data_IF_473736408039
#
_entry.id   IF_473736408039
#
_cell.length_a   1.000
_cell.length_b   1.000
_cell.length_c   1.000
_cell.angle_alpha   90.00
_cell.angle_beta   90.00
_cell.angle_gamma   90.00
#
_symmetry.space_group_name_H-M   'P 1'
#
loop_
_entity.id
_entity.type
_entity.pdbx_description
1 polymer ?
#
# COMPACT_ATOMS: atom_id res chain seq x y z
N UNK A 1 5.13 27.77 -10.64
CA UNK A 1 5.34 25.82 -9.62
C UNK A 1 6.25 26.46 -9.13
N UNK A 2 6.85 25.93 -8.30
CA UNK A 2 8.15 25.66 -7.33
C UNK A 2 9.56 25.55 -8.16
N UNK A 3 10.46 26.80 -8.29
CA UNK A 3 11.61 26.59 -9.23
C UNK A 3 12.61 25.32 -8.65
N UNK A 4 12.20 24.67 -6.99
CA UNK A 4 13.21 24.01 -6.40
C UNK A 4 11.93 22.38 -6.98
N UNK A 5 11.17 22.08 -7.72
CA UNK A 5 10.38 21.09 -8.00
C UNK A 5 11.15 20.29 -9.25
N UNK A 6 11.75 19.11 -9.11
CA UNK A 6 11.99 17.99 -10.12
C UNK A 6 10.97 18.35 -11.51
N UNK A 7 11.99 17.82 -12.80
CA UNK A 7 11.05 17.90 -13.81
C UNK A 7 9.62 16.81 -13.87
N UNK A 8 10.01 15.61 -12.99
CA UNK A 8 9.11 14.36 -13.08
C UNK A 8 8.07 15.29 -11.69
N UNK A 9 8.61 15.97 -10.75
CA UNK A 9 7.20 16.65 -9.77
C UNK A 9 6.40 17.94 -10.84
N UNK A 10 6.75 18.40 -11.83
CA UNK A 10 6.35 19.43 -12.51
C UNK A 10 5.16 18.78 -13.17
N UNK A 11 5.64 16.99 -13.81
CA UNK A 11 4.39 16.27 -14.78
C UNK A 11 3.64 15.86 -13.71
N UNK A 12 3.56 15.68 -12.71
CA UNK A 12 2.50 15.01 -11.73
C UNK A 12 1.40 15.05 -11.66
N UNK A 13 0.40 14.43 -12.23
CA UNK A 13 -1.27 14.56 -11.65
C UNK A 13 -1.31 13.85 -10.06
N UNK A 14 -2.50 14.92 -9.59
CA UNK A 14 -1.99 14.35 -7.97
C UNK A 14 -3.45 13.67 -8.43
N UNK A 15 -3.77 12.62 -7.55
CA UNK A 15 -4.79 11.44 -7.51
C UNK A 15 -5.79 12.30 -6.88
N UNK A 16 -7.11 11.95 -7.28
CA UNK A 16 -8.53 12.67 -6.70
C UNK A 16 -9.38 11.58 -6.37
N UNK A 17 -9.08 11.19 -4.80
CA UNK A 17 -10.32 10.37 -4.31
C UNK A 17 -11.49 10.70 -4.63
N UNK A 18 -11.98 9.21 -4.83
CA UNK A 18 -13.98 9.19 -4.36
C UNK A 18 -14.72 10.02 -3.41
N UNK A 19 -15.77 10.62 -3.51
CA UNK A 19 -16.40 11.38 -2.78
C UNK A 19 -16.55 10.21 -1.80
N UNK A 20 -15.98 10.91 -0.14
CA UNK A 20 -16.51 10.27 1.40
C UNK A 20 -17.30 11.46 1.64
N UNK A 21 -18.68 10.95 1.64
CA UNK A 21 -20.06 12.22 2.44
C UNK A 21 -19.70 11.74 3.93
N UNK A 22 -20.02 13.27 4.66
CA UNK A 22 -19.99 12.93 6.09
C UNK A 22 -21.12 13.13 6.90
N UNK A 23 -21.64 12.20 6.92
CA UNK A 23 -23.00 12.29 7.01
C UNK A 23 -23.59 11.16 8.26
N UNK A 24 -24.25 10.90 9.10
CA UNK A 24 -24.37 10.34 9.85
C UNK A 24 -25.45 8.81 9.46
N UNK A 25 -25.17 7.52 10.11
CA UNK A 25 -25.93 6.60 9.28
C UNK A 25 -25.50 5.98 7.85
N UNK A 26 -24.55 7.04 7.13
CA UNK A 26 -24.17 6.91 6.02
C UNK A 26 -23.82 4.99 5.78
N UNK A 27 -24.35 4.34 4.65
CA UNK A 27 -24.24 2.94 4.07
C UNK A 27 -22.93 3.31 3.58
N UNK A 28 -21.87 2.96 3.92
CA UNK A 28 -20.93 3.44 2.88
C UNK A 28 -20.10 2.03 2.57
N UNK A 29 -20.57 1.98 0.93
CA UNK A 29 -20.05 1.06 -0.08
C UNK A 29 -18.77 1.21 -1.06
N UNK A 30 -18.24 2.62 -1.08
CA UNK A 30 -17.52 3.36 -2.16
C UNK A 30 -15.77 2.76 -2.30
N UNK A 31 -15.30 2.25 -0.99
CA UNK A 31 -13.74 2.07 -0.83
C UNK A 31 -13.42 0.57 -1.03
N UNK A 32 -14.53 -0.32 -1.26
CA UNK A 32 -14.44 -1.84 -1.28
C UNK A 32 -14.31 -2.35 0.50
N UNK A 33 -14.29 -1.59 1.28
CA UNK A 33 -13.99 -2.10 2.89
C UNK A 33 -14.71 -3.13 3.06
N UNK A 34 -14.26 -4.62 4.00
CA UNK A 34 -14.30 -5.25 4.17
C UNK A 34 -15.69 -4.90 5.16
N UNK A 35 -17.19 -5.59 5.25
CA UNK A 35 -18.34 -5.11 5.95
C UNK A 35 -18.09 -6.06 7.51
N UNK A 36 -17.52 -7.19 7.61
CA UNK A 36 -16.91 -7.23 9.00
C UNK A 36 -16.07 -6.86 9.44
N UNK A 37 -15.97 -7.06 11.20
CA UNK A 37 -14.68 -6.73 12.03
C UNK A 37 -13.52 -7.38 11.64
N UNK A 38 -12.16 -6.92 11.65
CA UNK A 38 -11.18 -7.78 11.42
C UNK A 38 -11.28 -9.41 12.65
N UNK A 39 -10.46 -10.47 12.13
CA UNK A 39 -10.35 -11.99 12.87
C UNK A 39 -10.43 -11.34 14.50
N UNK A 40 -10.98 -12.18 15.01
CA UNK A 40 -10.55 -12.53 16.63
C UNK A 40 -9.35 -12.73 17.14
N UNK A 41 -8.68 -13.12 16.60
CA UNK A 41 -6.91 -13.14 16.69
C UNK A 41 -6.37 -12.16 16.56
N UNK A 42 -6.83 -11.18 15.68
CA UNK A 42 -5.94 -9.72 15.51
C UNK A 42 -6.03 -9.02 16.85
N UNK A 43 -7.67 -8.78 17.40
CA UNK A 43 -7.94 -8.20 18.67
C UNK A 43 -7.19 -8.77 19.78
N UNK A 44 -7.04 -9.73 20.08
CA UNK A 44 -6.29 -10.40 20.75
C UNK A 44 -5.06 -10.30 20.68
N UNK A 45 -4.41 -10.15 19.57
CA UNK A 45 -3.04 -9.75 19.30
C UNK A 45 -2.33 -8.29 19.91
N UNK A 46 -3.24 -7.32 19.08
CA UNK A 46 -3.23 -5.93 19.57
C UNK A 46 -3.69 -5.45 21.18
N UNK A 47 -4.24 -6.15 22.04
CA UNK A 47 -4.68 -6.09 22.78
C UNK A 47 -3.87 -6.43 23.59
N UNK A 48 -3.24 -7.70 23.86
CA UNK A 48 -2.08 -8.48 24.19
C UNK A 48 -0.78 -7.74 24.17
N UNK A 49 -0.30 -7.19 22.90
CA UNK A 49 0.87 -6.38 22.69
C UNK A 49 1.28 -5.63 23.77
N UNK A 50 2.27 -5.19 24.18
CA UNK A 50 3.39 -4.37 25.18
C UNK A 50 3.62 -2.82 24.85
N UNK A 51 2.85 -1.94 25.11
CA UNK A 51 2.82 -0.99 24.68
C UNK A 51 4.35 -0.25 25.03
N UNK A 52 4.63 -0.82 26.03
CA UNK A 52 6.11 -0.42 26.41
C UNK A 52 7.06 -0.74 25.26
N UNK A 53 7.11 -1.33 24.46
CA UNK A 53 7.67 -1.61 23.06
C UNK A 53 7.36 -0.62 22.20
N UNK A 54 6.83 0.50 21.91
CA UNK A 54 6.43 0.84 21.12
C UNK A 54 7.62 2.51 21.25
N UNK A 55 8.51 2.05 22.01
CA UNK A 55 9.91 2.73 22.16
C UNK A 55 10.87 2.77 21.36
N UNK A 56 10.50 1.13 20.69
CA UNK A 56 11.52 0.50 20.18
C UNK A 56 11.19 0.89 18.63
N UNK A 57 12.43 0.75 17.36
CA UNK A 57 12.10 0.26 15.85
C UNK A 57 11.21 -1.17 16.33
N UNK A 58 10.53 -1.59 14.93
CA UNK A 58 9.93 -2.74 14.63
C UNK A 58 11.42 -3.28 14.06
N UNK A 59 10.90 -5.06 13.78
CA UNK A 59 11.68 -5.80 12.94
C UNK A 59 11.67 -5.07 11.74
N UNK A 60 12.87 -4.39 11.11
CA UNK A 60 13.22 -3.62 9.54
C UNK A 60 12.57 -5.16 9.03
N UNK A 61 13.13 -6.25 8.91
CA UNK A 61 12.92 -7.50 7.58
C UNK A 61 11.27 -7.96 7.96
N UNK A 62 10.86 -7.46 8.99
CA UNK A 62 9.41 -8.50 8.96
C UNK A 62 9.50 -9.59 8.83
N UNK A 63 10.25 -10.54 9.54
CA UNK A 63 11.04 -11.68 9.42
C UNK A 63 9.75 -12.92 9.85
N UNK A 64 9.27 -12.42 10.99
CA UNK A 64 8.13 -12.91 11.34
C UNK A 64 6.94 -13.52 10.05
N UNK A 65 6.14 -12.04 9.80
CA UNK A 65 5.24 -12.11 8.98
C UNK A 65 5.62 -12.35 7.53
N UNK A 66 7.20 -12.74 7.17
CA UNK A 66 7.17 -13.13 5.93
C UNK A 66 7.58 -14.60 6.02
N UNK A 67 8.02 -15.37 6.68
CA UNK A 67 7.40 -16.57 6.86
C UNK A 67 6.41 -17.00 6.97
N UNK A 68 5.85 -16.15 7.67
CA UNK A 68 3.88 -17.31 7.49
C UNK A 68 3.23 -16.65 6.66
N UNK A 69 3.85 -15.56 5.86
CA UNK A 69 3.23 -15.99 4.44
C UNK A 69 3.69 -16.70 3.39
N UNK A 70 4.96 -16.67 3.57
CA UNK A 70 5.67 -18.21 2.81
C UNK A 70 5.41 -19.28 2.98
N UNK A 71 4.90 -19.92 4.12
CA UNK A 71 4.22 -21.05 4.37
C UNK A 71 2.99 -21.02 3.71
N UNK A 72 2.21 -20.09 4.25
CA UNK A 72 0.39 -19.97 3.59
C UNK A 72 0.79 -20.51 1.97
N UNK A 73 1.73 -19.43 1.09
CA UNK A 73 1.47 -19.30 0.04
C UNK A 73 2.31 -20.70 -0.66
N UNK A 74 3.03 -21.19 -0.26
CA UNK A 74 3.85 -22.37 -0.51
C UNK A 74 5.15 -22.06 -1.22
N UNK A 75 5.72 -20.58 -0.87
CA UNK A 75 6.89 -20.43 -1.39
C UNK A 75 8.07 -20.27 -0.40
N UNK A 76 9.48 -19.85 -0.99
CA UNK A 76 10.55 -19.63 -0.36
C UNK A 76 10.07 -18.43 0.70
N UNK A 77 10.94 -18.08 1.75
CA UNK A 77 10.91 -16.64 2.86
C UNK A 77 11.65 -15.26 1.65
N UNK A 78 12.26 -15.96 0.53
CA UNK A 78 13.23 -14.52 0.03
C UNK A 78 12.40 -14.16 -1.08
N UNK A 79 11.19 -14.98 -1.77
CA UNK A 79 10.24 -14.48 -2.41
C UNK A 79 9.28 -13.71 -1.98
N UNK A 80 8.81 -13.51 -0.83
CA UNK A 80 8.26 -12.54 0.33
C UNK A 80 8.58 -11.02 0.24
N UNK A 81 8.76 -9.79 -0.38
CA UNK A 81 8.38 -8.42 0.05
C UNK A 81 7.31 -7.90 1.17
N UNK A 82 7.29 -7.54 2.17
CA UNK A 82 6.37 -6.61 2.97
C UNK A 82 6.65 -5.22 3.06
N UNK A 83 5.73 -4.87 2.32
CA UNK A 83 5.78 -3.25 2.56
C UNK A 83 4.49 -2.64 3.18
N UNK A 84 4.28 -1.25 3.51
CA UNK A 84 3.38 -0.70 4.31
C UNK A 84 2.21 0.14 3.45
N UNK A 85 1.32 -1.76 2.62
CA UNK A 85 0.39 -1.49 1.84
C UNK A 85 1.08 -1.64 0.68
N UNK A 86 0.07 -2.21 -0.42
CA UNK A 86 0.37 -2.81 -1.49
C UNK A 86 0.93 -1.64 -2.19
N UNK A 87 0.35 -0.39 -1.69
CA UNK A 87 0.75 0.82 -2.85
C UNK A 87 2.12 0.84 -2.61
N UNK A 88 2.87 0.94 -1.13
CA UNK A 88 4.16 1.19 -1.28
C UNK A 88 4.85 0.49 -2.23
N UNK A 89 4.81 -0.95 -2.42
CA UNK A 89 5.52 -2.40 -3.04
C UNK A 89 4.75 -1.82 -4.50
N UNK A 90 4.27 -1.12 -5.16
CA UNK A 90 3.87 -0.91 -6.39
C UNK A 90 4.77 -0.06 -6.84
N UNK A 91 4.95 1.35 -5.68
CA UNK A 91 5.68 2.22 -6.04
C UNK A 91 7.20 1.89 -5.90
N UNK A 92 7.46 1.39 -5.14
CA UNK A 92 8.81 0.29 -5.43
C UNK A 92 9.09 -0.18 -6.62
N UNK A 93 8.39 -0.77 -7.20
CA UNK A 93 8.52 -1.81 -8.34
C UNK A 93 8.23 -1.10 -9.54
N UNK A 94 7.73 0.40 -9.64
CA UNK A 94 7.80 1.16 -10.71
C UNK A 94 9.29 1.76 -10.68
N UNK A 95 9.20 2.51 -9.59
CA UNK A 95 10.74 3.33 -9.32
C UNK A 95 11.73 1.96 -10.02
N UNK A 96 12.20 0.43 -9.35
CA UNK A 96 13.28 -0.01 -9.66
C UNK A 96 13.22 -0.58 -11.57
N UNK A 97 11.53 -0.97 -11.46
CA UNK A 97 11.79 -1.82 -13.03
C UNK A 97 11.06 -0.64 -14.32
N UNK A 98 10.64 0.33 -13.67
CA UNK A 98 9.89 1.17 -14.97
C UNK A 98 10.18 2.25 -15.79
N UNK A 99 11.43 2.81 -14.54
CA UNK A 99 12.13 4.21 -15.31
C UNK A 99 12.90 4.34 -16.48
N UNK A 100 12.20 4.28 -17.78
CA UNK A 100 12.78 4.15 -19.03
C UNK A 100 11.86 5.06 -19.95
N UNK A 101 12.45 5.58 -21.40
CA UNK A 101 12.24 6.22 -22.25
C UNK A 101 10.76 5.87 -22.73
N UNK A 102 10.29 4.05 -23.11
CA UNK A 102 8.80 3.66 -24.01
C UNK A 102 7.57 3.54 -22.46
N UNK A 103 6.60 3.82 -23.26
CA UNK A 103 5.14 3.88 -22.01
C UNK A 103 5.20 2.40 -21.54
N UNK A 104 4.59 2.57 -20.39
CA UNK A 104 3.81 1.41 -19.63
C UNK A 104 2.39 1.46 -19.76
N UNK A 105 2.48 0.29 -20.43
CA UNK A 105 1.13 -0.71 -20.89
C UNK A 105 0.36 -1.18 -19.56
N UNK A 106 -1.44 -0.37 -19.74
CA UNK A 106 -1.88 -0.88 -18.75
C UNK A 106 -3.31 -1.14 -18.91
N UNK A 107 -4.63 -1.54 -18.79
CA UNK A 107 -6.01 -1.15 -19.06
C UNK A 107 -6.30 0.21 -18.98
N UNK A 108 -7.11 0.61 -19.70
CA UNK A 108 -7.37 1.89 -19.69
C UNK A 108 -8.81 2.27 -17.97
N UNK A 109 -9.64 1.28 -18.52
CA UNK A 109 -10.22 1.24 -17.22
C UNK A 109 -9.32 0.31 -16.25
N UNK A 110 -8.72 1.14 -15.21
CA UNK A 110 -7.74 -0.14 -13.98
C UNK A 110 -7.60 1.30 -12.86
N UNK A 111 -6.75 0.48 -11.95
CA UNK A 111 -6.46 1.02 -10.60
C UNK A 111 -5.95 2.99 -11.17
N UNK A 112 -6.32 3.92 -10.34
CA UNK A 112 -6.13 5.47 -11.09
C UNK A 112 -4.86 5.47 -10.56
N UNK A 113 -4.00 4.80 -9.41
CA UNK A 113 -2.52 5.08 -8.97
C UNK A 113 -1.45 4.85 -10.04
N UNK A 114 -1.34 4.25 -11.55
CA UNK A 114 -0.95 3.78 -12.26
C UNK A 114 -0.37 5.45 -13.36
N UNK A 115 -1.79 5.95 -13.55
CA UNK A 115 -1.27 7.41 -14.15
C UNK A 115 -0.27 8.28 -13.52
N UNK A 116 -0.14 8.37 -12.37
CA UNK A 116 0.63 8.96 -11.22
C UNK A 116 2.14 8.61 -11.51
N UNK A 117 2.51 7.03 -11.42
CA UNK A 117 3.94 6.45 -11.63
C UNK A 117 4.10 6.47 -13.18
N UNK A 118 3.53 6.25 -14.03
CA UNK A 118 3.61 5.57 -15.32
C UNK A 118 3.67 7.18 -16.61
N UNK A 119 3.97 8.22 -15.81
CA UNK A 119 3.92 9.27 -16.77
C UNK A 119 5.45 9.57 -17.59
#
# INVERSE_FOLDING_TARGET
MSKYWSELAKGLVPYVPGEQPKVEGLIKLNTNENPYPPAPAVRLAINAFDKDLLRLYPDPNSDVLKQALADYHGVGKHQVFVGNGSYEVLALAFMAFFKQPQPILFPNISYSFYPVYCN
#
